data_IF_106015729953
#
_entry.id   IF_106015729953
#
_cell.length_a   1.000
_cell.length_b   1.000
_cell.length_c   1.000
_cell.angle_alpha   90.00
_cell.angle_beta   90.00
_cell.angle_gamma   90.00
#
_symmetry.space_group_name_H-M   'P 1'
#
loop_
_entity.id
_entity.type
_entity.pdbx_description
1 polymer ?
#
# COMPACT_ATOMS: atom_id res chain seq x y z
N UNK A 1 -35.81 38.65 -6.80
CA UNK A 1 -34.87 37.91 -7.62
C UNK A 1 -33.36 37.87 -6.69
N UNK A 2 -32.97 36.73 -6.02
CA UNK A 2 -31.88 36.99 -5.38
C UNK A 2 -30.73 36.77 -6.12
N UNK A 3 -29.95 37.27 -6.52
CA UNK A 3 -28.27 37.03 -6.82
C UNK A 3 -27.68 36.49 -5.67
N UNK A 4 -27.47 35.40 -5.54
CA UNK A 4 -26.60 34.35 -4.87
C UNK A 4 -25.40 34.05 -5.25
N UNK A 5 -24.32 35.42 -4.87
CA UNK A 5 -22.76 35.22 -5.28
C UNK A 5 -22.82 33.57 -4.67
N UNK A 6 -22.85 32.32 -5.66
CA UNK A 6 -22.38 31.30 -5.51
C UNK A 6 -21.06 31.30 -5.07
N UNK A 7 -20.43 30.79 -4.10
CA UNK A 7 -19.04 30.80 -3.87
C UNK A 7 -18.50 30.04 -4.64
N UNK A 8 -17.05 29.86 -5.02
CA UNK A 8 -16.59 28.96 -6.07
C UNK A 8 -16.91 27.48 -5.11
N UNK A 9 -16.50 27.00 -4.30
CA UNK A 9 -16.99 26.01 -3.16
C UNK A 9 -18.42 25.34 -3.67
N UNK A 10 -19.34 25.78 -3.86
CA UNK A 10 -20.73 26.02 -3.92
C UNK A 10 -20.84 25.14 -5.61
N UNK A 11 -20.35 26.41 -6.23
CA UNK A 11 -20.41 25.72 -7.73
C UNK A 11 -19.46 24.22 -7.71
N UNK A 12 -18.82 24.15 -7.38
CA UNK A 12 -17.84 22.94 -7.50
C UNK A 12 -18.95 21.36 -6.90
N UNK A 13 -19.41 21.70 -6.04
CA UNK A 13 -20.40 20.72 -5.21
C UNK A 13 -21.31 20.87 -5.84
N UNK A 14 -22.18 21.90 -6.11
CA UNK A 14 -23.77 21.34 -7.51
C UNK A 14 -23.24 20.66 -8.69
N UNK A 15 -21.73 20.90 -9.22
CA UNK A 15 -21.08 20.39 -10.41
C UNK A 15 -21.32 19.06 -10.17
N UNK A 16 -20.66 18.65 -9.08
CA UNK A 16 -20.45 17.10 -8.69
C UNK A 16 -21.50 16.54 -7.96
N UNK A 17 -22.23 16.85 -7.97
CA UNK A 17 -24.02 16.24 -7.30
C UNK A 17 -24.33 16.05 -8.82
N UNK A 18 -24.69 16.94 -9.61
CA UNK A 18 -25.12 16.97 -11.16
C UNK A 18 -23.91 15.71 -12.09
N UNK A 19 -22.98 15.68 -11.58
CA UNK A 19 -22.02 14.59 -12.43
C UNK A 19 -22.37 13.25 -11.88
N UNK A 20 -23.06 13.12 -10.36
CA UNK A 20 -23.56 11.57 -10.21
C UNK A 20 -22.54 10.91 -10.07
N UNK A 21 -21.34 11.05 -9.98
CA UNK A 21 -20.20 9.86 -9.77
C UNK A 21 -20.27 9.30 -8.06
N UNK A 22 -19.65 8.37 -8.23
CA UNK A 22 -19.42 7.53 -7.29
C UNK A 22 -17.90 7.98 -6.53
N UNK A 23 -16.87 8.33 -7.10
CA UNK A 23 -15.75 8.42 -7.16
C UNK A 23 -15.17 9.82 -8.17
N UNK A 24 -14.01 10.40 -7.63
CA UNK A 24 -13.77 11.76 -8.35
C UNK A 24 -11.86 11.37 -9.02
N UNK A 25 -12.14 10.67 -9.90
CA UNK A 25 -10.08 10.61 -10.63
C UNK A 25 -9.65 11.73 -11.48
N UNK A 26 -8.47 11.97 -11.51
CA UNK A 26 -8.10 13.21 -12.67
C UNK A 26 -8.98 13.43 -13.76
N UNK A 27 -9.52 12.30 -13.91
CA UNK A 27 -10.64 12.12 -15.46
C UNK A 27 -11.89 13.05 -14.74
N UNK A 28 -12.18 12.96 -14.02
CA UNK A 28 -13.66 13.12 -13.74
C UNK A 28 -13.17 14.74 -13.02
N UNK A 29 -12.40 15.16 -12.20
CA UNK A 29 -12.04 16.08 -12.05
C UNK A 29 -11.39 17.61 -12.96
N UNK A 30 -10.97 16.93 -14.08
CA UNK A 30 -11.31 17.68 -15.28
C UNK A 30 -12.73 17.77 -16.05
N UNK A 31 -13.13 16.93 -15.73
CA UNK A 31 -14.71 16.68 -16.10
C UNK A 31 -15.32 18.25 -15.54
N UNK A 32 -15.45 17.83 -14.37
CA UNK A 32 -15.83 18.60 -13.47
C UNK A 32 -14.71 20.48 -13.81
N UNK A 33 -14.03 20.31 -14.19
CA UNK A 33 -13.28 21.78 -14.74
C UNK A 33 -14.11 22.41 -16.09
N UNK A 34 -13.96 21.26 -16.69
CA UNK A 34 -14.36 22.10 -18.07
C UNK A 34 -16.29 22.26 -17.87
N UNK A 35 -16.85 21.53 -16.97
CA UNK A 35 -18.39 22.38 -16.89
C UNK A 35 -18.69 23.51 -16.26
N UNK A 36 -17.72 23.57 -14.85
CA UNK A 36 -17.69 24.80 -14.65
C UNK A 36 -17.17 25.85 -15.76
N UNK A 37 -16.57 25.62 -16.28
CA UNK A 37 -16.11 26.95 -17.37
C UNK A 37 -16.98 26.86 -18.60
N UNK A 38 -17.53 25.56 -18.79
CA UNK A 38 -19.13 26.18 -19.86
C UNK A 38 -20.01 26.81 -18.88
N UNK A 39 -20.70 26.54 -18.04
CA UNK A 39 -21.70 27.39 -17.21
C UNK A 39 -21.32 28.12 -16.21
N UNK A 40 -19.96 28.38 -15.78
CA UNK A 40 -19.69 29.99 -15.27
C UNK A 40 -18.42 30.57 -15.91
N UNK A 41 -18.62 30.26 -17.38
CA UNK A 41 -17.14 31.00 -18.16
C UNK A 41 -16.20 31.30 -16.75
N UNK A 42 -15.45 32.54 -17.09
CA UNK A 42 -14.01 33.21 -16.06
C UNK A 42 -14.02 32.82 -14.76
N UNK A 43 -15.41 32.96 -14.52
CA UNK A 43 -15.99 32.84 -12.82
C UNK A 43 -15.09 31.43 -12.24
N UNK A 44 -15.66 30.50 -13.07
CA UNK A 44 -15.69 28.93 -13.11
C UNK A 44 -14.31 28.14 -13.25
N UNK A 45 -13.34 28.96 -13.82
CA UNK A 45 -11.66 28.58 -13.85
C UNK A 45 -11.18 28.28 -12.65
N UNK A 46 -10.85 27.08 -12.31
CA UNK A 46 -10.73 26.71 -11.06
C UNK A 46 -9.40 25.17 -11.48
N UNK A 47 -8.65 25.33 -10.48
CA UNK A 47 -7.47 24.46 -10.65
C UNK A 47 -7.91 23.00 -10.13
N UNK A 48 -7.22 21.79 -10.39
CA UNK A 48 -7.75 20.49 -9.80
C UNK A 48 -7.02 20.04 -8.57
N UNK A 49 -6.05 20.51 -7.74
CA UNK A 49 -6.07 20.72 -6.55
C UNK A 49 -7.04 20.99 -5.78
N UNK A 50 -7.23 22.44 -6.21
CA UNK A 50 -8.73 22.67 -4.86
C UNK A 50 -10.14 22.64 -5.70
N UNK A 51 -10.24 22.54 -6.54
CA UNK A 51 -11.22 20.61 -6.65
C UNK A 51 -11.38 19.37 -5.82
N UNK A 52 -10.36 18.49 -6.40
CA UNK A 52 -9.82 17.70 -4.75
C UNK A 52 -10.10 18.21 -3.27
N UNK A 53 -9.50 19.45 -2.75
CA UNK A 53 -9.51 19.44 -1.79
C UNK A 53 -10.86 19.97 -1.31
N UNK A 54 -11.86 20.38 -2.33
CA UNK A 54 -13.11 21.24 -1.76
C UNK A 54 -13.93 19.40 -1.70
N UNK A 55 -13.99 18.71 -2.63
CA UNK A 55 -14.96 17.65 -2.87
C UNK A 55 -14.03 16.97 -1.76
N UNK A 56 -13.28 16.81 -0.98
CA UNK A 56 -12.29 15.91 -0.09
C UNK A 56 -12.96 16.26 1.20
N UNK A 57 -13.28 18.03 1.43
CA UNK A 57 -13.75 18.67 2.64
C UNK A 57 -15.34 18.20 2.48
N UNK A 58 -15.88 18.10 1.38
CA UNK A 58 -17.29 17.87 1.40
C UNK A 58 -17.62 16.01 1.74
N UNK A 59 -16.84 15.56 1.99
CA UNK A 59 -16.78 13.65 2.70
C UNK A 59 -16.98 13.21 0.95
N UNK A 60 -16.46 13.51 -0.35
CA UNK A 60 -16.47 12.71 -1.23
C UNK A 60 -15.63 12.25 -1.83
N UNK A 61 -15.32 11.28 -2.17
CA UNK A 61 -14.38 10.41 -2.61
C UNK A 61 -13.77 10.54 -3.64
N UNK A 62 -12.57 11.30 -3.56
CA UNK A 62 -10.99 11.57 -3.99
C UNK A 62 -9.97 10.31 -4.44
N UNK A 63 -9.48 10.12 -5.89
CA UNK A 63 -8.33 9.79 -6.00
C UNK A 63 -7.62 9.47 -7.02
N UNK A 64 -6.72 10.21 -6.84
CA UNK A 64 -5.44 11.32 -7.39
C UNK A 64 -4.75 10.43 -8.29
N UNK A 65 -4.37 9.45 -7.79
CA UNK A 65 -2.95 8.47 -8.31
C UNK A 65 -3.87 6.90 -8.84
N UNK A 66 -3.02 6.19 -9.67
CA UNK A 66 -3.64 4.77 -10.14
C UNK A 66 -3.11 4.26 -8.97
N UNK A 67 -2.28 4.71 -7.74
CA UNK A 67 -1.91 4.14 -6.51
C UNK A 67 -3.32 4.36 -5.38
N UNK A 68 -3.58 4.84 -5.42
CA UNK A 68 -4.64 5.25 -4.54
C UNK A 68 -5.89 4.23 -4.83
N UNK A 69 -6.65 4.18 -6.70
CA UNK A 69 -6.91 3.70 -6.73
C UNK A 69 -6.80 2.07 -6.86
N UNK A 70 -5.72 1.95 -6.72
CA UNK A 70 -5.16 -0.07 -6.74
C UNK A 70 -5.60 0.00 -4.96
N UNK A 71 -4.80 0.82 -4.22
CA UNK A 71 -5.34 0.66 -2.78
C UNK A 71 -6.53 0.19 -2.36
N UNK A 72 -7.78 1.24 -3.16
CA UNK A 72 -8.82 1.12 -2.60
C UNK A 72 -9.65 0.13 -3.18
N UNK A 73 -9.01 -0.31 -5.01
CA UNK A 73 -10.14 -1.78 -5.57
C UNK A 73 -9.77 -3.12 -4.81
N UNK A 74 -8.58 -3.07 -4.09
CA UNK A 74 -7.47 -4.55 -3.39
C UNK A 74 -7.42 -4.18 -1.80
N UNK A 75 -8.21 -3.16 -0.92
CA UNK A 75 -8.08 -3.13 0.34
C UNK A 75 -8.12 -4.51 0.90
N UNK A 76 -9.24 -5.10 0.78
CA UNK A 76 -9.11 -6.48 1.14
C UNK A 76 -8.16 -7.21 1.06
N UNK A 77 -7.52 -7.18 -0.26
CA UNK A 77 -6.23 -8.35 -0.41
C UNK A 77 -4.84 -7.87 0.16
N UNK A 78 -4.82 -6.50 0.65
CA UNK A 78 -3.96 -5.79 1.49
C UNK A 78 -3.85 -5.60 3.24
N UNK A 79 -5.17 -6.18 3.85
CA UNK A 79 -5.18 -5.82 4.52
C UNK A 79 -4.57 -7.20 5.31
N UNK A 80 -4.22 -7.10 6.43
CA UNK A 80 -3.37 -8.15 7.49
C UNK A 80 -1.86 -8.73 7.17
N UNK A 81 -1.34 -8.08 6.12
CA UNK A 81 -0.42 -8.80 4.98
C UNK A 81 1.19 -8.75 6.06
N UNK A 82 0.91 -7.40 6.78
CA UNK A 82 2.59 -7.67 7.54
C UNK A 82 2.11 -7.79 9.03
N UNK A 83 1.57 -9.20 8.99
CA UNK A 83 1.98 -9.52 10.28
C UNK A 83 2.72 -10.60 10.49
N UNK A 84 4.14 -10.60 10.96
CA UNK A 84 4.31 -11.75 11.51
C UNK A 84 5.41 -11.72 12.96
N UNK A 85 5.64 -12.46 12.87
CA UNK A 85 6.56 -12.74 14.63
C UNK A 85 7.59 -13.55 14.68
N UNK A 86 7.29 -15.05 14.07
CA UNK A 86 8.29 -15.16 13.74
C UNK A 86 8.79 -15.61 12.25
N UNK A 87 10.06 -16.47 11.96
CA UNK A 87 10.69 -16.95 10.77
C UNK A 87 9.45 -17.69 9.41
N UNK A 88 8.43 -18.73 10.70
CA UNK A 88 7.57 -19.19 9.53
C UNK A 88 6.70 -18.34 9.36
N UNK A 89 6.30 -17.14 10.19
CA UNK A 89 5.32 -16.35 9.93
C UNK A 89 5.55 -15.59 9.01
N UNK A 90 6.66 -15.20 8.53
CA UNK A 90 7.76 -14.47 7.45
C UNK A 90 7.57 -14.93 6.17
N UNK A 91 7.87 -16.45 6.26
CA UNK A 91 7.80 -17.27 4.57
C UNK A 91 6.34 -16.78 4.48
N UNK A 92 5.31 -17.28 5.05
CA UNK A 92 3.53 -17.13 4.96
C UNK A 92 3.21 -15.32 4.41
N UNK A 93 4.43 -14.81 4.99
CA UNK A 93 3.75 -13.33 4.27
C UNK A 93 4.32 -13.01 2.95
N UNK A 94 5.84 -13.50 3.16
CA UNK A 94 6.46 -13.08 1.42
C UNK A 94 5.62 -14.24 0.65
N UNK A 95 5.02 -15.48 0.78
CA UNK A 95 4.24 -16.21 -0.42
C UNK A 95 3.10 -15.44 -0.77
N UNK A 96 2.68 -14.95 0.27
CA UNK A 96 0.88 -14.03 -0.05
C UNK A 96 1.56 -13.06 -0.80
N UNK A 97 2.94 -12.12 -0.67
CA UNK A 97 3.09 -10.82 -1.34
C UNK A 97 3.76 -11.32 -2.53
N UNK A 98 4.20 -12.71 -2.67
CA UNK A 98 4.43 -13.11 -4.14
C UNK A 98 3.12 -13.55 -4.86
N UNK A 99 2.69 -14.34 -4.27
CA UNK A 99 1.13 -14.76 -5.22
C UNK A 99 0.07 -13.58 -5.87
N UNK A 100 0.46 -12.17 -4.73
CA UNK A 100 -0.26 -11.45 -5.40
C UNK A 100 0.53 -10.15 -6.47
N UNK A 101 1.84 -10.49 -6.09
CA UNK A 101 2.73 -10.05 -7.79
C UNK A 101 2.59 -10.59 -8.95
N UNK A 102 2.35 -11.85 -8.91
CA UNK A 102 1.88 -13.00 -10.05
C UNK A 102 0.29 -12.14 -10.47
N UNK A 103 -0.07 -12.53 -9.58
CA UNK A 103 -1.89 -12.21 -9.92
C UNK A 103 -1.74 -10.49 -10.75
N UNK A 104 -1.37 -9.73 -10.02
CA UNK A 104 -1.29 -8.49 -10.52
C UNK A 104 -0.96 -8.24 -11.82
N UNK A 105 0.65 -8.92 -11.88
CA UNK A 105 1.36 -8.97 -13.34
C UNK A 105 0.20 -9.73 -14.39
N UNK A 106 -0.29 -10.83 -14.05
CA UNK A 106 -1.21 -11.39 -14.91
C UNK A 106 -2.22 -10.63 -15.24
N UNK A 107 -2.78 -9.62 -14.62
CA UNK A 107 -3.52 -8.63 -14.82
C UNK A 107 -2.80 -7.45 -15.63
N UNK A 108 -2.11 -7.08 -15.62
CA UNK A 108 -1.25 -5.73 -16.17
C UNK A 108 -1.11 -4.92 -14.81
N UNK A 109 -1.56 -4.93 -13.87
CA UNK A 109 -1.58 -4.12 -12.57
C UNK A 109 -0.78 -3.75 -11.92
N UNK A 110 0.26 -2.82 -13.20
CA UNK A 110 1.56 -2.10 -12.44
C UNK A 110 1.29 -1.39 -11.32
N UNK A 111 0.36 -0.83 -10.83
CA UNK A 111 0.04 -0.06 -9.40
C UNK A 111 -0.26 -0.82 -8.46
N UNK A 112 -1.14 -1.93 -8.46
CA UNK A 112 -1.09 -2.77 -7.62
C UNK A 112 0.09 -3.88 -7.29
N UNK A 113 1.14 -4.31 -8.47
CA UNK A 113 2.39 -4.71 -8.20
C UNK A 113 2.98 -3.74 -6.83
N UNK A 114 3.72 -2.33 -7.57
CA UNK A 114 4.41 -1.23 -6.97
C UNK A 114 3.71 -1.41 -5.39
N UNK A 115 2.31 -1.32 -5.31
CA UNK A 115 1.82 -1.50 -3.85
C UNK A 115 2.06 -2.59 -2.58
N UNK A 116 2.35 -3.98 -3.89
CA UNK A 116 2.89 -4.77 -2.94
C UNK A 116 4.31 -4.69 -2.92
N UNK A 117 5.19 -4.18 -3.45
CA UNK A 117 6.70 -3.98 -3.30
C UNK A 117 6.53 -2.63 -1.67
N UNK A 118 6.10 -2.07 -1.95
CA UNK A 118 6.02 -1.09 -1.34
C UNK A 118 5.89 -1.47 0.56
N UNK A 119 5.24 -2.45 0.61
CA UNK A 119 4.15 -3.22 1.89
C UNK A 119 5.75 -4.02 1.85
N UNK A 120 6.32 -4.59 1.50
CA UNK A 120 7.36 -5.86 1.61
C UNK A 120 8.50 -4.62 1.75
N UNK A 121 8.52 -3.40 1.12
CA UNK A 121 9.75 -2.62 1.87
C UNK A 121 9.56 -2.06 3.48
N UNK A 122 7.96 -1.96 3.72
CA UNK A 122 7.76 -1.68 5.20
C UNK A 122 8.00 -3.27 5.76
N UNK A 123 7.79 -4.06 5.57
CA UNK A 123 8.03 -5.35 6.30
C UNK A 123 9.66 -5.54 6.99
N UNK A 124 10.55 -5.21 5.55
CA UNK A 124 11.75 -5.05 5.90
C UNK A 124 12.27 -4.51 6.74
N UNK A 125 11.81 -2.95 6.49
CA UNK A 125 12.39 -1.79 7.60
C UNK A 125 11.78 -2.04 9.11
N UNK A 126 10.46 -2.63 9.28
CA UNK A 126 10.27 -3.18 10.55
C UNK A 126 11.31 -4.05 11.38
N UNK A 127 11.37 -5.37 10.36
CA UNK A 127 12.18 -6.37 10.73
C UNK A 127 13.76 -5.94 10.88
N UNK A 128 14.25 -4.92 10.37
CA UNK A 128 15.60 -3.90 10.35
C UNK A 128 15.34 -2.96 12.05
N UNK A 129 14.55 -2.30 11.90
CA UNK A 129 14.68 -1.93 13.64
C UNK A 129 14.36 -2.32 14.41
N UNK A 130 13.86 -3.77 14.25
CA UNK A 130 14.23 -4.30 15.48
C UNK A 130 15.14 -5.24 15.67
N UNK A 131 15.90 -5.58 14.86
CA UNK A 131 17.24 -6.06 14.72
C UNK A 131 18.22 -5.35 15.21
N UNK A 132 17.91 -4.03 14.92
CA UNK A 132 19.16 -3.09 15.45
C UNK A 132 19.25 -2.31 17.55
N UNK A 133 17.30 -2.82 17.90
CA UNK A 133 17.35 -1.88 18.93
C UNK A 133 17.96 -3.22 20.06
N UNK A 134 19.06 -2.66 20.83
CA UNK A 134 19.62 -3.20 21.78
C UNK A 134 19.11 -3.75 22.83
N UNK A 135 17.59 -3.46 23.24
CA UNK A 135 16.71 -3.63 24.02
C UNK A 135 16.41 -4.99 24.18
N UNK A 136 16.25 -5.35 22.46
CA UNK A 136 15.69 -6.64 22.24
C UNK A 136 16.27 -7.62 22.73
N UNK A 137 16.13 -8.94 22.94
CA UNK A 137 17.17 -10.38 22.95
C UNK A 137 17.94 -10.56 21.32
N UNK A 138 19.35 -11.01 22.15
CA UNK A 138 20.48 -11.66 21.08
C UNK A 138 19.85 -12.39 19.80
N UNK A 139 18.94 -13.80 20.33
CA UNK A 139 18.08 -14.19 19.79
C UNK A 139 17.12 -13.78 18.87
N UNK A 140 16.46 -13.16 19.47
CA UNK A 140 14.91 -12.38 18.61
C UNK A 140 15.77 -11.43 17.50
N UNK A 141 16.97 -10.77 18.04
CA UNK A 141 17.08 -9.94 17.01
C UNK A 141 17.67 -10.30 16.12
N UNK A 142 18.99 -11.61 15.90
CA UNK A 142 19.19 -12.39 14.97
C UNK A 142 17.67 -13.12 14.28
N UNK A 143 16.95 -13.20 14.46
CA UNK A 143 15.75 -13.79 14.15
C UNK A 143 15.30 -12.55 13.06
N UNK A 144 15.12 -11.32 13.38
CA UNK A 144 14.59 -10.27 12.79
C UNK A 144 15.61 -10.15 11.70
N UNK A 145 16.95 -9.89 11.77
CA UNK A 145 18.04 -9.72 11.08
C UNK A 145 17.46 -10.74 9.86
N UNK A 146 16.97 -12.41 9.93
CA UNK A 146 16.85 -12.80 9.41
C UNK A 146 15.78 -12.89 8.57
N UNK A 147 14.80 -12.20 8.78
CA UNK A 147 13.60 -11.93 8.18
C UNK A 147 13.75 -10.69 7.12
N UNK A 148 14.96 -9.59 7.40
CA UNK A 148 15.09 -8.62 7.02
C UNK A 148 15.71 -8.77 5.48
N UNK A 149 16.79 -9.91 6.05
CA UNK A 149 17.60 -10.47 4.45
C UNK A 149 16.58 -11.09 3.59
N UNK A 150 15.69 -11.74 3.94
CA UNK A 150 14.19 -12.71 2.98
C UNK A 150 13.58 -11.22 2.56
N UNK A 151 13.15 -10.33 2.83
CA UNK A 151 12.52 -9.62 2.42
C UNK A 151 13.30 -8.78 1.34
N UNK A 152 14.81 -8.43 1.73
CA UNK A 152 15.78 -8.11 1.09
C UNK A 152 15.99 -9.26 -0.32
N UNK A 153 16.18 -9.74 -0.31
CA UNK A 153 16.19 -11.10 -1.60
C UNK A 153 15.07 -11.04 -2.28
N UNK A 154 14.01 -11.35 -2.19
CA UNK A 154 12.74 -11.29 -2.44
C UNK A 154 12.76 -10.41 -3.27
N UNK A 155 12.60 -9.01 -2.60
CA UNK A 155 12.58 -7.16 -3.50
C UNK A 155 13.49 -7.34 -4.43
N UNK A 156 14.81 -7.77 -4.43
CA UNK A 156 15.92 -7.78 -5.67
C UNK A 156 15.80 -8.92 -6.41
N UNK A 157 15.56 -9.79 -6.01
CA UNK A 157 14.96 -11.34 -7.43
C UNK A 157 13.85 -11.98 -6.44
N UNK A 158 12.49 -11.49 -7.14
CA UNK A 158 11.48 -12.58 -6.14
C UNK A 158 11.19 -13.71 -7.04
N UNK A 159 11.75 -13.88 -8.12
CA UNK A 159 11.37 -15.61 -9.16
C UNK A 159 12.35 -16.69 -8.52
N UNK A 160 13.49 -16.21 -8.05
CA UNK A 160 14.17 -17.02 -7.32
C UNK A 160 14.05 -17.03 -6.15
N UNK A 161 13.69 -16.09 -5.05
CA UNK A 161 13.38 -16.12 -4.21
C UNK A 161 13.52 -17.45 -3.09
N UNK A 162 12.41 -18.53 -3.77
CA UNK A 162 11.54 -19.41 -3.00
C UNK A 162 12.45 -20.87 -2.98
N UNK A 163 13.35 -20.86 -4.17
CA UNK A 163 14.22 -21.66 -4.59
C UNK A 163 15.32 -21.43 -3.78
N UNK A 164 15.93 -20.65 -3.63
CA UNK A 164 16.96 -19.92 -2.12
C UNK A 164 16.69 -19.90 -1.10
N UNK A 165 15.46 -19.78 -0.24
CA UNK A 165 14.87 -19.67 0.89
C UNK A 165 14.90 -21.47 1.24
N UNK A 166 14.61 -22.30 0.05
CA UNK A 166 14.92 -24.15 0.62
C UNK A 166 16.24 -24.21 0.65
N UNK A 167 17.11 -23.89 0.34
CA UNK A 167 18.68 -23.95 0.39
C UNK A 167 19.26 -23.44 1.70
N UNK A 168 18.71 -21.84 1.80
CA UNK A 168 19.19 -21.28 3.05
C UNK A 168 18.74 -21.94 3.87
N UNK A 169 17.25 -22.48 4.64
CA UNK A 169 17.04 -23.25 5.49
C UNK A 169 17.69 -24.69 6.22
N UNK A 170 18.61 -24.71 4.60
CA UNK A 170 19.45 -26.16 4.89
C UNK A 170 20.54 -25.82 5.70
N UNK A 171 21.17 -24.50 5.12
CA UNK A 171 22.38 -24.22 5.64
C UNK A 171 22.56 -24.57 7.11
N UNK A 172 24.28 -25.04 7.24
CA UNK A 172 24.23 -25.25 8.56
C UNK A 172 24.20 -23.89 9.68
N UNK A 173 24.62 -22.90 9.34
CA UNK A 173 24.68 -21.79 9.67
C UNK A 173 23.12 -21.46 10.17
N UNK A 174 22.16 -21.48 9.62
CA UNK A 174 20.66 -21.58 9.39
C UNK A 174 20.43 -22.78 10.62
N UNK A 175 20.95 -23.95 10.77
CA UNK A 175 20.19 -24.69 11.79
C UNK A 175 21.19 -24.50 12.88
N UNK A 176 22.00 -24.23 12.96
CA UNK A 176 22.78 -23.24 13.79
C UNK A 176 22.09 -22.41 14.78
N UNK A 177 22.05 -21.56 14.11
CA UNK A 177 21.09 -20.58 14.66
C UNK A 177 19.57 -20.32 14.86
N UNK A 178 18.88 -21.09 14.49
CA UNK A 178 17.07 -21.53 14.35
C UNK A 178 17.09 -22.87 14.55
N UNK A 179 17.15 -23.56 14.13
CA UNK A 179 17.02 -24.98 14.14
C UNK A 179 16.47 -25.81 15.65
N UNK A 180 16.63 -25.04 16.51
CA UNK A 180 16.15 -25.73 17.58
C UNK A 180 15.09 -24.70 18.50
N UNK A 181 14.83 -24.01 17.97
CA UNK A 181 14.02 -22.22 18.23
C UNK A 181 12.37 -22.27 17.85
N UNK A 182 12.39 -23.59 16.56
CA UNK A 182 10.70 -23.50 16.03
C UNK A 182 9.89 -24.21 16.85
N UNK A 183 9.80 -23.84 17.66
CA UNK A 183 8.26 -24.15 18.92
C UNK A 183 8.30 -24.13 19.94
N UNK A 184 9.19 -22.62 20.66
CA UNK A 184 9.22 -22.89 22.52
C UNK A 184 8.82 -21.30 22.97
N UNK A 185 8.62 -20.37 22.17
CA UNK A 185 8.07 -19.19 22.46
C UNK A 185 6.47 -18.66 22.04
N UNK A 186 5.73 -19.57 22.51
CA UNK A 186 4.57 -18.62 22.48
C UNK A 186 4.16 -18.79 24.06
N UNK A 187 4.35 -18.01 24.32
CA UNK A 187 4.45 -17.09 25.56
C UNK A 187 5.10 -16.19 26.25
N UNK A 188 4.70 -14.54 25.32
CA UNK A 188 5.01 -13.93 26.25
C UNK A 188 4.81 -12.56 25.92
N UNK A 189 3.46 -12.30 26.46
CA UNK A 189 2.71 -10.62 26.42
C UNK A 189 3.17 -9.72 25.48
#
# INVERSE_FOLDING_TARGET
MTDTLKTKKAMILDAAQALGAERFTPAEIEQLRRKLLAEHGPEGKTGADYIAEVLKDAGLKVVLTQQEEAEEQYEEEFDDLLHFRTLEDAEVCLTRLDELVQKFRKQGERAAIERVLEIARLGRRRAEMIARNPKVEAAKRAEKMEIANWFRIWLETPDAFFDWLDVRKQSPEYREQFGDSGGAEAAAE
#
